data_IF_157362829933
#
_entry.id   IF_157362829933
#
_cell.length_a   1.000
_cell.length_b   1.000
_cell.length_c   1.000
_cell.angle_alpha   90.00
_cell.angle_beta   90.00
_cell.angle_gamma   90.00
#
_symmetry.space_group_name_H-M   'P 1'
#
loop_
_entity.id
_entity.type
_entity.pdbx_description
1 polymer ?
#
# COMPACT_ATOMS: atom_id res chain seq x y z
N UNK A 1 13.88 7.82 11.33
CA UNK A 1 12.82 6.42 12.46
C UNK A 1 11.69 7.09 11.77
N UNK A 2 10.58 6.25 12.21
CA UNK A 2 9.06 6.43 11.28
C UNK A 2 8.83 7.49 11.60
N UNK A 3 8.08 7.99 10.50
CA UNK A 3 7.44 9.74 10.95
C UNK A 3 6.58 9.67 10.95
N UNK A 4 5.59 9.02 11.02
CA UNK A 4 3.95 9.08 11.59
C UNK A 4 4.00 7.89 12.99
N UNK A 5 5.13 7.63 13.67
CA UNK A 5 5.03 6.33 14.83
C UNK A 5 3.92 7.52 15.85
N UNK A 6 4.31 8.74 16.42
CA UNK A 6 3.44 9.61 17.59
C UNK A 6 2.07 9.62 17.36
N UNK A 7 1.86 9.29 16.28
CA UNK A 7 0.42 9.73 15.85
C UNK A 7 -0.49 8.17 15.82
N UNK A 8 0.34 7.32 15.25
CA UNK A 8 -0.41 5.93 15.50
C UNK A 8 -0.23 4.96 15.96
N UNK A 9 0.90 5.18 16.99
CA UNK A 9 1.06 4.19 17.81
C UNK A 9 0.21 4.19 18.95
N UNK A 10 -0.34 2.96 18.95
CA UNK A 10 -1.41 2.64 19.54
C UNK A 10 -0.88 1.50 20.90
N UNK A 11 -0.50 0.57 20.56
CA UNK A 11 0.44 -0.51 21.95
C UNK A 11 1.64 -1.65 21.30
N UNK A 12 2.11 -2.05 21.69
CA UNK A 12 3.23 -2.89 21.28
C UNK A 12 2.49 -4.19 20.62
N UNK A 13 2.98 -4.79 19.77
CA UNK A 13 2.41 -5.51 18.82
C UNK A 13 1.97 -5.37 17.72
N UNK A 14 1.48 -4.02 17.87
CA UNK A 14 0.64 -3.16 16.71
C UNK A 14 1.39 -2.76 15.85
N UNK A 15 1.64 -3.03 14.63
CA UNK A 15 2.06 -2.21 13.21
C UNK A 15 1.58 -0.92 12.81
N UNK A 16 2.48 0.01 12.92
CA UNK A 16 2.31 1.29 12.69
C UNK A 16 2.91 1.45 10.95
N UNK A 17 3.21 0.33 10.27
CA UNK A 17 3.44 0.43 8.95
C UNK A 17 2.04 -0.43 8.11
N UNK A 18 1.80 -1.18 8.77
CA UNK A 18 0.61 -1.78 7.47
C UNK A 18 -0.56 -1.48 7.23
N UNK A 19 -0.73 -1.29 5.62
CA UNK A 19 -1.94 -0.82 4.74
C UNK A 19 -1.86 0.92 4.58
N UNK A 20 0.07 1.11 4.99
CA UNK A 20 0.30 2.08 4.26
C UNK A 20 0.16 2.45 2.71
N UNK A 21 0.19 3.13 2.53
CA UNK A 21 -0.05 3.17 0.84
C UNK A 21 1.23 3.71 -0.16
N UNK A 22 1.63 3.08 -0.95
CA UNK A 22 3.03 3.46 -0.96
C UNK A 22 2.66 3.88 -2.90
N UNK A 23 3.36 4.91 -3.47
CA UNK A 23 3.56 4.82 -5.34
C UNK A 23 4.87 4.04 -5.48
N UNK A 24 4.52 3.29 -6.80
CA UNK A 24 5.63 2.82 -7.06
C UNK A 24 5.52 2.83 -8.86
N UNK A 25 6.95 3.51 -9.05
CA UNK A 25 7.15 4.29 -10.56
C UNK A 25 8.01 3.26 -11.42
N UNK A 26 7.51 3.02 -12.33
CA UNK A 26 8.57 2.15 -13.25
C UNK A 26 8.40 2.83 -15.20
N UNK A 27 9.26 2.92 -15.36
CA UNK A 27 9.41 4.14 -17.13
C UNK A 27 8.04 5.16 -16.36
N UNK A 28 7.16 5.38 -17.13
CA UNK A 28 5.97 5.89 -17.79
C UNK A 28 4.96 5.64 -16.71
N UNK A 29 5.06 4.14 -15.63
CA UNK A 29 3.93 3.46 -15.61
C UNK A 29 3.69 3.45 -13.99
N UNK A 30 2.61 4.53 -13.15
CA UNK A 30 2.63 4.44 -12.04
C UNK A 30 1.77 3.78 -11.34
N UNK A 31 1.93 2.87 -10.18
CA UNK A 31 1.06 1.44 -9.62
C UNK A 31 1.05 2.44 -8.17
N UNK A 32 -0.10 2.16 -7.71
CA UNK A 32 -0.66 2.48 -6.04
C UNK A 32 -0.56 1.04 -5.70
N UNK A 33 -0.32 0.59 -4.45
CA UNK A 33 -0.24 -0.37 -3.39
C UNK A 33 -0.15 -0.31 -2.11
N UNK A 34 -0.73 -1.40 -1.08
CA UNK A 34 -0.54 -0.94 0.76
C UNK A 34 0.73 -1.97 0.44
N UNK A 35 1.09 -1.74 1.35
CA UNK A 35 1.97 -2.15 2.27
C UNK A 35 1.44 -3.02 2.95
N UNK A 36 1.71 -4.76 2.98
CA UNK A 36 0.96 -5.53 3.54
C UNK A 36 2.43 -6.37 4.60
N UNK A 37 3.27 -7.15 4.25
CA UNK A 37 4.52 -7.70 4.84
C UNK A 37 5.95 -6.91 4.85
N UNK A 38 6.94 -7.53 5.50
CA UNK A 38 8.38 -7.48 5.27
C UNK A 38 9.09 -8.43 5.32
N UNK A 39 10.21 -8.24 4.56
CA UNK A 39 11.30 -9.53 4.18
C UNK A 39 11.09 -9.97 2.95
N UNK A 40 11.43 -11.10 2.47
CA UNK A 40 11.79 -11.79 3.39
C UNK A 40 13.37 -12.77 4.04
N UNK A 41 14.12 -11.25 3.38
CA UNK A 41 15.70 -10.98 3.25
C UNK A 41 16.21 -9.93 4.74
N UNK A 42 15.34 -9.69 5.15
CA UNK A 42 16.31 -7.64 6.53
C UNK A 42 14.64 -7.54 6.64
N UNK A 43 14.67 -7.23 7.82
CA UNK A 43 13.33 -6.95 8.31
C UNK A 43 13.65 -5.93 9.43
N UNK A 44 14.75 -5.74 9.59
CA UNK A 44 15.49 -4.69 10.61
C UNK A 44 16.41 -2.93 10.14
N UNK A 45 15.88 -3.15 8.50
CA UNK A 45 16.82 -2.23 7.84
C UNK A 45 16.01 -1.05 7.77
N UNK A 46 15.48 -0.33 8.50
CA UNK A 46 14.95 1.04 8.53
C UNK A 46 15.47 2.03 8.14
N UNK A 47 16.86 2.36 7.88
CA UNK A 47 17.84 3.67 7.11
C UNK A 47 17.34 3.19 5.66
N UNK A 48 16.74 2.26 5.14
CA UNK A 48 16.85 1.89 3.58
C UNK A 48 15.09 2.54 3.67
N UNK A 49 14.39 2.39 4.45
CA UNK A 49 12.99 2.34 4.19
C UNK A 49 12.36 4.35 4.59
N UNK A 50 13.21 4.56 5.71
CA UNK A 50 12.94 6.01 6.34
C UNK A 50 14.39 6.49 6.20
N UNK A 51 15.24 6.38 5.49
CA UNK A 51 16.41 7.44 5.49
C UNK A 51 17.13 7.68 3.95
N UNK A 52 18.27 7.78 3.81
CA UNK A 52 18.59 7.39 2.12
C UNK A 52 19.68 6.26 1.92
N UNK A 53 19.77 5.19 2.82
CA UNK A 53 20.37 4.10 1.94
C UNK A 53 19.96 3.55 1.05
N UNK A 54 20.68 2.56 0.30
CA UNK A 54 20.35 1.73 -0.54
C UNK A 54 20.05 0.36 0.26
N UNK A 55 18.80 -0.35 -0.93
CA UNK A 55 18.97 -1.78 0.25
C UNK A 55 20.54 -2.85 0.09
N UNK A 56 20.21 -3.42 1.27
CA UNK A 56 21.76 -3.86 1.52
C UNK A 56 21.54 -5.21 0.63
N UNK A 57 22.96 -6.00 0.74
CA UNK A 57 23.13 -6.99 -0.20
C UNK A 57 22.53 -8.13 0.43
N UNK A 58 21.72 -8.59 -0.20
CA UNK A 58 20.91 -10.62 -0.41
C UNK A 58 20.67 -11.33 -1.69
N UNK A 59 19.91 -12.31 -1.10
CA UNK A 59 20.01 -13.53 -2.43
C UNK A 59 19.65 -12.72 -3.78
N UNK A 60 18.62 -11.57 -3.68
CA UNK A 60 18.18 -11.04 -4.79
C UNK A 60 18.91 -9.57 -5.36
N UNK A 61 19.98 -9.78 -5.35
CA UNK A 61 20.83 -8.92 -5.87
C UNK A 61 20.73 -7.13 -5.04
N UNK A 62 20.55 -7.43 -4.15
CA UNK A 62 20.16 -6.59 -3.29
C UNK A 62 18.85 -5.11 -3.70
N UNK A 63 17.37 -6.83 -3.93
CA UNK A 63 16.21 -6.46 -3.73
C UNK A 63 16.14 -5.39 -2.78
N UNK A 64 15.01 -4.07 -2.79
CA UNK A 64 14.98 -3.39 -1.91
C UNK A 64 13.47 -3.36 -1.72
N UNK A 65 12.25 -3.95 -2.58
CA UNK A 65 11.28 -4.09 -2.83
C UNK A 65 10.46 -4.86 -3.59
N UNK A 66 9.69 -6.15 -2.91
CA UNK A 66 8.95 -7.13 -3.29
C UNK A 66 7.70 -6.92 -3.48
N UNK A 67 7.12 -7.25 -4.77
CA UNK A 67 5.82 -6.71 -4.99
C UNK A 67 4.76 -7.62 -5.21
N UNK A 68 3.51 -7.74 -5.52
CA UNK A 68 2.31 -8.91 -5.72
C UNK A 68 2.81 -9.00 -7.51
N UNK A 69 2.52 -10.11 -7.67
CA UNK A 69 2.08 -10.20 -9.02
C UNK A 69 1.59 -9.51 -9.90
N UNK A 70 0.34 -8.60 -9.17
CA UNK A 70 -0.57 -7.49 -9.87
C UNK A 70 -0.07 -6.39 -10.47
N UNK A 71 1.14 -5.82 -9.17
CA UNK A 71 1.97 -4.91 -9.15
C UNK A 71 2.85 -5.09 -10.60
N UNK A 72 3.80 -5.50 -10.70
CA UNK A 72 4.60 -6.22 -11.73
C UNK A 72 4.22 -6.62 -12.72
N UNK A 73 3.00 -6.72 -12.56
CA UNK A 73 2.35 -7.17 -14.64
C UNK A 73 1.69 -5.74 -14.71
N UNK A 74 1.02 -4.81 -14.10
CA UNK A 74 0.64 -3.50 -14.29
C UNK A 74 1.94 -2.47 -14.35
N UNK A 75 2.75 -2.56 -13.89
CA UNK A 75 4.36 -2.20 -13.88
C UNK A 75 5.30 -2.89 -15.41
N UNK A 76 4.97 -3.69 -15.85
CA UNK A 76 5.93 -4.66 -16.69
C UNK A 76 7.32 -4.54 -16.16
N UNK A 77 7.21 -5.17 -15.06
CA UNK A 77 8.57 -5.68 -14.23
C UNK A 77 9.16 -6.65 -14.53
N UNK A 78 10.04 -7.41 -15.25
CA UNK A 78 10.87 -8.02 -14.91
C UNK A 78 10.51 -8.90 -13.42
N UNK A 79 11.44 -9.99 -13.76
CA UNK A 79 11.88 -11.22 -12.72
C UNK A 79 12.88 -9.74 -11.96
N UNK A 80 13.78 -9.30 -11.31
CA UNK A 80 14.43 -8.38 -10.78
C UNK A 80 14.59 -6.83 -11.92
N UNK A 81 14.17 -6.01 -11.09
CA UNK A 81 14.45 -4.85 -11.78
C UNK A 81 14.36 -3.31 -11.07
N UNK A 82 14.61 -2.47 -11.82
CA UNK A 82 14.61 -1.23 -10.86
C UNK A 82 13.76 -0.59 -11.14
N UNK A 83 12.45 0.16 -9.80
CA UNK A 83 11.63 0.83 -9.92
C UNK A 83 12.03 1.91 -8.43
N UNK A 84 11.41 3.32 -8.78
CA UNK A 84 11.26 4.33 -7.80
C UNK A 84 10.20 4.32 -6.82
N UNK A 85 10.16 4.07 -5.57
CA UNK A 85 9.08 4.43 -4.65
C UNK A 85 8.88 4.96 -3.38
N UNK A 86 7.71 5.86 -2.77
CA UNK A 86 7.36 6.69 -1.85
C UNK A 86 6.46 6.01 -1.22
N UNK A 87 6.42 6.69 0.17
CA UNK A 87 4.98 6.61 0.85
C UNK A 87 4.01 7.70 -0.04
N UNK A 88 2.75 7.42 0.29
CA UNK A 88 1.69 8.31 -0.06
C UNK A 88 0.18 8.48 1.06
N UNK A 89 -0.24 9.46 1.25
CA UNK A 89 -1.45 9.68 1.64
C UNK A 89 -2.44 8.62 1.05
N UNK A 90 -3.40 8.02 1.53
CA UNK A 90 -4.60 7.60 1.13
C UNK A 90 -5.66 8.61 -0.10
N UNK A 91 -5.37 10.27 0.60
CA UNK A 91 -6.11 11.13 -0.30
C UNK A 91 -5.33 11.64 -1.73
N UNK A 92 -4.15 10.81 -1.49
CA UNK A 92 -3.66 11.46 -2.86
C UNK A 92 -3.62 10.09 -3.58
N UNK A 93 -3.80 9.09 -3.65
CA UNK A 93 -4.11 7.97 -4.10
C UNK A 93 -5.23 7.86 -5.41
N UNK A 94 -5.02 8.11 -6.92
CA UNK A 94 -5.77 8.51 -8.03
C UNK A 94 -6.74 7.06 -7.40
N UNK A 95 -8.02 7.48 -8.48
CA UNK A 95 -8.88 5.82 -8.19
C UNK A 95 -7.89 5.10 -9.68
N UNK A 96 -7.99 3.71 -9.75
CA UNK A 96 -7.05 2.67 -10.58
C UNK A 96 -7.70 1.48 -10.38
N UNK A 97 -6.80 0.59 -10.61
CA UNK A 97 -7.32 -0.67 -10.55
C UNK A 97 -6.75 -1.65 -9.25
N UNK A 98 -5.67 -0.41 -8.71
CA UNK A 98 -5.95 -1.02 -7.23
C UNK A 98 -7.38 -0.56 -5.90
N UNK A 99 -8.03 0.26 -6.68
CA UNK A 99 -9.29 0.57 -5.78
C UNK A 99 -10.07 -0.13 -5.82
N UNK A 100 -9.85 -1.28 -6.56
CA UNK A 100 -11.07 -2.38 -6.77
C UNK A 100 -11.49 -3.59 -5.82
N UNK A 101 -10.37 -3.66 -5.17
CA UNK A 101 -10.61 -4.85 -4.62
C UNK A 101 -9.45 -5.05 -3.26
N UNK A 102 -9.85 -6.11 -2.36
CA UNK A 102 -9.02 -5.95 -1.16
C UNK A 102 -10.12 -5.84 0.16
N UNK A 103 -9.67 -6.82 1.19
CA UNK A 103 -10.69 -6.55 2.52
C UNK A 103 -10.74 -5.16 3.51
N UNK A 104 -9.37 -5.06 3.26
CA UNK A 104 -8.43 -3.72 3.71
C UNK A 104 -8.21 -2.53 3.23
N UNK A 105 -8.53 -2.42 1.65
CA UNK A 105 -8.96 -1.55 1.05
C UNK A 105 -9.75 -0.23 1.64
N UNK A 106 -9.56 0.90 1.94
CA UNK A 106 -10.46 1.93 2.08
C UNK A 106 -11.06 2.48 0.97
N UNK A 107 -10.39 1.94 0.11
CA UNK A 107 -11.64 2.36 -1.38
C UNK A 107 -12.66 1.42 -1.60
N UNK A 108 -12.54 0.61 -1.22
CA UNK A 108 -13.49 -0.76 -1.44
C UNK A 108 -14.27 -0.63 0.11
N UNK A 109 -13.99 -0.25 1.18
CA UNK A 109 -14.95 0.06 2.63
C UNK A 109 -15.56 1.08 2.27
N UNK A 110 -14.87 2.34 1.83
CA UNK A 110 -15.94 3.38 1.82
C UNK A 110 -16.97 3.62 0.59
N UNK A 111 -17.02 1.96 -0.24
CA UNK A 111 -18.08 2.04 -1.37
C UNK A 111 -18.84 1.15 -1.16
N UNK A 112 -18.54 -0.19 -0.12
CA UNK A 112 -19.62 -0.80 0.54
C UNK A 112 -20.61 0.24 1.29
N UNK A 113 -19.92 0.88 2.42
CA UNK A 113 -20.52 1.86 3.07
C UNK A 113 -21.78 3.00 3.13
N UNK A 114 -21.14 3.57 1.72
CA UNK A 114 -22.57 4.46 0.75
C UNK A 114 -23.08 3.56 0.21
N UNK A 115 -23.38 2.77 -0.76
CA UNK A 115 -23.58 1.34 -1.42
C UNK A 115 -24.88 0.84 0.17
N UNK A 116 -24.40 0.57 1.18
CA UNK A 116 -25.36 0.21 1.95
C UNK A 116 -26.57 1.62 2.83
N UNK A 117 -25.39 2.66 3.21
CA UNK A 117 -26.29 4.23 3.26
C UNK A 117 -27.27 3.94 2.19
N UNK A 118 -26.89 4.36 1.23
CA UNK A 118 -28.41 4.40 0.08
C UNK A 118 -29.20 3.61 0.51
N UNK A 119 -29.17 2.09 0.27
CA UNK A 119 -29.88 0.97 0.09
C UNK A 119 -30.72 1.35 2.03
N UNK A 120 -30.40 1.65 2.65
CA UNK A 120 -31.27 2.05 4.18
C UNK A 120 -31.63 3.07 3.98
N UNK A 121 -31.34 4.48 2.81
CA UNK A 121 -32.30 5.63 2.76
C UNK A 121 -33.22 4.83 1.71
N UNK A 122 -33.24 4.19 0.72
CA UNK A 122 -34.90 3.87 -0.18
C UNK A 122 -35.61 3.39 0.66
N UNK A 123 -35.09 1.87 1.36
CA UNK A 123 -36.05 0.94 2.27
C UNK A 123 -36.91 2.23 3.26
N UNK A 124 -36.59 3.25 3.88
CA UNK A 124 -36.82 3.94 4.92
C UNK A 124 -37.88 4.97 3.80
N UNK A 125 -37.84 5.27 2.50
CA UNK A 125 -38.47 6.17 1.67
C UNK A 125 -39.54 5.40 0.81
N UNK A 126 -39.43 4.03 0.90
CA UNK A 126 -40.85 2.90 0.13
C UNK A 126 -41.39 2.57 1.47
N UNK A 127 -41.32 2.88 2.79
CA UNK A 127 -41.94 2.37 3.47
C UNK A 127 -42.95 2.97 4.02
N UNK A 128 -43.74 4.01 3.22
CA UNK A 128 -44.68 5.23 3.98
C UNK A 128 -45.68 4.98 2.29
#
# INVERSE_FOLDING_TARGET
AIPWFKDTFVRDGQSVLKGRWVAIRHGNHICYAQWEDCGPFRTDHWQYVFGNDRPKPNLNQNAGLDVSPAVRDYLGLGNLDSCDWKFVEFRDVPPGPWAMYGNNNRFVILRRQSNERFARRNVLLEGF
#
